data_IF_511149696912
#
_entry.id   IF_511149696912
#
_cell.length_a   1.000
_cell.length_b   1.000
_cell.length_c   1.000
_cell.angle_alpha   90.00
_cell.angle_beta   90.00
_cell.angle_gamma   90.00
#
_symmetry.space_group_name_H-M   'P 1'
#
loop_
_entity.id
_entity.type
_entity.pdbx_description
1 polymer ?
#
# COMPACT_ATOMS: atom_id res chain seq x y z
N UNK A 1 -59.29 -9.46 -4.17
CA UNK A 1 -57.65 -10.20 -4.20
C UNK A 1 -56.87 -9.78 -2.91
N UNK A 2 -56.36 -10.69 -2.25
CA UNK A 2 -55.18 -10.29 -1.33
C UNK A 2 -54.48 -9.94 -1.43
N UNK A 3 -53.94 -8.89 -1.25
CA UNK A 3 -52.06 -7.54 -1.89
C UNK A 3 -51.04 -8.16 -0.71
N UNK A 4 -51.06 -8.30 0.24
CA UNK A 4 -50.20 -8.37 1.84
C UNK A 4 -49.71 -9.34 1.63
N UNK A 5 -48.43 -9.64 1.68
CA UNK A 5 -47.66 -10.87 1.19
C UNK A 5 -48.04 -11.91 2.33
N UNK A 6 -48.15 -13.25 2.27
CA UNK A 6 -48.34 -14.16 3.09
C UNK A 6 -49.75 -14.08 3.34
N UNK A 7 -50.61 -12.98 2.73
CA UNK A 7 -52.16 -13.24 3.04
C UNK A 7 -52.46 -13.98 1.60
N UNK A 8 -54.05 -14.74 1.97
CA UNK A 8 -54.14 -15.68 1.21
C UNK A 8 -56.00 -15.67 1.38
N UNK A 9 -56.76 -15.48 -0.11
CA UNK A 9 -58.33 -15.81 0.28
C UNK A 9 -58.71 -17.08 0.87
N UNK A 10 -59.57 -16.54 2.07
CA UNK A 10 -59.96 -17.66 3.09
C UNK A 10 -61.42 -18.30 2.68
N UNK A 11 -62.21 -17.97 1.41
CA UNK A 11 -63.24 -18.46 1.05
C UNK A 11 -63.31 -17.91 -0.92
N UNK A 12 -64.03 -18.72 -1.21
CA UNK A 12 -64.33 -18.66 -2.89
C UNK A 12 -64.54 -17.12 -3.71
N UNK A 13 -65.15 -16.41 -2.79
CA UNK A 13 -65.38 -15.21 -3.25
C UNK A 13 -63.86 -14.15 -2.55
N UNK A 14 -63.28 -14.92 -2.30
CA UNK A 14 -61.94 -13.93 -1.66
C UNK A 14 -62.91 -12.83 -0.47
N UNK A 15 -63.76 -13.24 0.19
CA UNK A 15 -63.81 -11.90 0.81
C UNK A 15 -63.06 -11.40 2.43
N UNK A 16 -62.55 -12.67 2.73
CA UNK A 16 -61.66 -12.76 3.28
C UNK A 16 -59.98 -12.90 3.46
N UNK A 17 -59.73 -12.33 3.70
CA UNK A 17 -57.91 -12.84 3.81
C UNK A 17 -57.23 -13.35 4.92
N UNK A 18 -57.03 -14.19 4.67
CA UNK A 18 -56.56 -14.96 6.36
C UNK A 18 -55.16 -15.15 6.00
N UNK A 19 -54.00 -15.18 6.69
CA UNK A 19 -52.53 -15.01 7.02
C UNK A 19 -52.04 -16.31 7.09
N UNK A 20 -51.36 -16.84 5.94
CA UNK A 20 -50.36 -18.00 5.78
C UNK A 20 -49.02 -17.82 6.05
N UNK A 21 -48.26 -17.27 6.61
CA UNK A 21 -46.70 -17.13 6.60
C UNK A 21 -46.25 -18.73 7.34
N UNK A 22 -45.13 -19.03 6.26
CA UNK A 22 -44.26 -20.11 6.17
C UNK A 22 -42.95 -19.55 6.88
N UNK A 23 -42.55 -20.40 7.42
CA UNK A 23 -41.10 -20.38 7.84
C UNK A 23 -39.85 -19.99 6.72
N UNK A 24 -38.82 -19.60 7.08
CA UNK A 24 -37.57 -18.79 6.53
C UNK A 24 -37.61 -20.66 5.95
N UNK A 25 -37.09 -20.29 4.20
CA UNK A 25 -36.66 -21.87 3.74
C UNK A 25 -38.35 -22.26 2.98
N UNK A 26 -39.22 -22.07 3.16
CA UNK A 26 -40.13 -22.49 2.66
C UNK A 26 -41.29 -20.99 1.77
N UNK A 27 -42.05 -21.62 0.82
CA UNK A 27 -43.16 -21.13 0.77
C UNK A 27 -44.47 -21.73 0.70
N UNK A 28 -45.38 -20.60 0.45
CA UNK A 28 -46.75 -20.75 0.38
C UNK A 28 -47.49 -22.00 -0.95
N UNK A 29 -47.97 -22.95 -0.78
CA UNK A 29 -48.38 -23.64 -1.79
C UNK A 29 -50.08 -23.84 -1.58
N UNK A 30 -50.39 -23.28 -2.88
CA UNK A 30 -52.34 -24.20 -2.44
C UNK A 30 -52.35 -25.73 -2.47
N UNK A 31 -53.26 -25.66 -1.57
CA UNK A 31 -53.15 -27.87 -1.71
C UNK A 31 -54.91 -28.05 -2.05
N UNK A 32 -55.59 -28.52 -2.61
CA UNK A 32 -56.54 -29.77 -2.75
C UNK A 32 -57.39 -29.11 -3.83
N UNK A 33 -58.42 -29.14 -4.15
CA UNK A 33 -59.34 -28.74 -5.49
C UNK A 33 -60.32 -27.79 -5.10
N UNK A 34 -60.51 -27.06 -4.02
CA UNK A 34 -60.88 -25.84 -3.85
C UNK A 34 -60.04 -25.02 -2.79
N UNK A 35 -58.97 -23.61 -3.51
CA UNK A 35 -58.20 -23.42 -3.29
C UNK A 35 -58.31 -22.02 -1.79
N UNK A 36 -58.14 -23.66 -0.87
CA UNK A 36 -58.55 -23.00 0.88
C UNK A 36 -57.81 -23.53 1.72
N UNK A 37 -57.07 -24.38 1.21
CA UNK A 37 -56.16 -25.43 1.78
C UNK A 37 -54.50 -24.80 1.66
N UNK A 38 -53.47 -24.61 2.50
CA UNK A 38 -51.78 -24.38 2.11
C UNK A 38 -51.46 -25.06 2.53
N UNK A 39 -50.70 -25.39 2.12
CA UNK A 39 -49.18 -26.01 2.85
C UNK A 39 -47.76 -25.19 2.48
N UNK A 40 -46.92 -25.49 3.56
CA UNK A 40 -45.65 -24.86 3.26
C UNK A 40 -44.74 -25.86 2.59
N UNK A 41 -44.05 -25.39 1.22
CA UNK A 41 -43.17 -26.61 1.12
C UNK A 41 -41.63 -26.18 0.64
N UNK A 42 -40.83 -26.57 1.07
CA UNK A 42 -39.31 -26.58 0.81
C UNK A 42 -39.20 -25.35 -0.76
N UNK A 43 -38.12 -24.63 -0.22
CA UNK A 43 -37.30 -23.97 -1.25
C UNK A 43 -36.99 -24.86 -1.96
N UNK A 44 -36.71 -24.83 -3.35
CA UNK A 44 -36.06 -25.37 -4.40
C UNK A 44 -34.21 -25.20 -4.54
N UNK A 45 -33.56 -26.13 -4.58
CA UNK A 45 -32.30 -25.78 -4.76
C UNK A 45 -31.87 -24.56 -5.91
N UNK A 46 -31.46 -23.55 -5.52
CA UNK A 46 -31.20 -22.26 -5.80
C UNK A 46 -32.26 -21.08 -6.25
N UNK A 47 -32.80 -21.50 -4.89
CA UNK A 47 -34.02 -20.15 -4.45
C UNK A 47 -33.94 -20.30 -2.99
N UNK A 48 -34.57 -18.67 -2.51
CA UNK A 48 -34.51 -18.77 -1.00
C UNK A 48 -35.71 -17.98 -0.82
N UNK A 49 -35.97 -17.90 0.68
CA UNK A 49 -37.18 -17.48 1.32
C UNK A 49 -36.90 -17.10 2.69
N UNK A 50 -37.01 -15.50 3.13
CA UNK A 50 -36.85 -15.10 4.38
C UNK A 50 -38.28 -15.28 5.32
N UNK A 51 -39.23 -16.03 4.95
CA UNK A 51 -40.63 -16.23 5.74
C UNK A 51 -41.45 -15.32 5.38
N UNK A 52 -41.29 -14.18 5.79
CA UNK A 52 -42.23 -13.16 5.55
C UNK A 52 -43.32 -12.82 4.11
N UNK A 53 -42.82 -13.35 3.28
CA UNK A 53 -43.28 -13.11 1.49
C UNK A 53 -44.18 -14.34 1.77
N UNK A 54 -43.64 -15.48 2.01
CA UNK A 54 -44.02 -16.63 1.91
C UNK A 54 -43.88 -17.25 0.17
N UNK A 55 -42.54 -17.04 -0.36
CA UNK A 55 -42.39 -17.11 -1.73
C UNK A 55 -40.83 -17.30 -1.65
N UNK A 56 -40.47 -18.61 -2.33
CA UNK A 56 -39.08 -18.69 -2.98
C UNK A 56 -38.91 -17.96 -3.88
N UNK A 57 -37.92 -17.09 -3.87
CA UNK A 57 -36.85 -16.39 -5.18
C UNK A 57 -35.46 -16.51 -5.94
N UNK A 58 -35.34 -16.68 -6.82
CA UNK A 58 -34.15 -17.13 -7.19
C UNK A 58 -32.94 -16.50 -6.39
N UNK A 59 -31.84 -17.15 -6.17
CA UNK A 59 -30.63 -16.46 -5.72
C UNK A 59 -29.96 -15.75 -6.70
N UNK A 60 -29.42 -14.30 -5.86
CA UNK A 60 -28.79 -13.48 -7.10
C UNK A 60 -27.76 -14.13 -7.35
N UNK A 61 -27.18 -13.92 -8.81
CA UNK A 61 -26.19 -14.34 -9.76
C UNK A 61 -25.54 -13.43 -9.92
N UNK A 62 -24.20 -13.47 -8.97
CA UNK A 62 -23.10 -12.55 -8.86
C UNK A 62 -22.44 -12.70 -10.29
N UNK A 63 -22.41 -13.64 -10.93
CA UNK A 63 -21.30 -13.72 -12.04
C UNK A 63 -22.06 -12.57 -13.47
N UNK A 64 -23.12 -12.75 -13.03
CA UNK A 64 -24.01 -11.73 -14.23
C UNK A 64 -23.15 -10.35 -14.22
N UNK A 65 -23.10 -9.78 -12.93
CA UNK A 65 -22.25 -8.64 -12.26
C UNK A 65 -21.22 -8.58 -12.50
N UNK A 66 -20.16 -9.45 -12.78
CA UNK A 66 -18.40 -9.88 -12.61
C UNK A 66 -18.21 -10.08 -11.38
N UNK A 67 -18.94 -10.24 -9.83
CA UNK A 67 -18.66 -10.43 -8.87
C UNK A 67 -18.31 -11.72 -8.40
N UNK A 68 -17.31 -11.99 -7.75
CA UNK A 68 -17.08 -13.83 -7.38
C UNK A 68 -18.86 -13.35 -6.04
N UNK A 69 -19.15 -14.56 -5.74
CA UNK A 69 -20.31 -14.72 -4.32
C UNK A 69 -18.94 -14.98 -3.15
N UNK A 70 -19.57 -13.85 -2.09
CA UNK A 70 -18.79 -14.23 -1.01
C UNK A 70 -19.55 -15.40 -0.34
N UNK A 71 -21.27 -15.31 -0.47
CA UNK A 71 -22.19 -16.29 0.01
C UNK A 71 -23.05 -16.63 -0.71
N UNK A 72 -22.74 -18.12 -1.14
CA UNK A 72 -23.31 -18.40 -2.44
C UNK A 72 -24.96 -18.53 -2.54
N UNK A 73 -25.47 -18.14 -1.17
CA UNK A 73 -26.91 -17.83 -0.95
C UNK A 73 -27.70 -19.64 -0.35
N UNK A 74 -28.87 -20.14 0.59
CA UNK A 74 -29.72 -21.24 1.00
C UNK A 74 -30.71 -20.89 0.88
N UNK A 75 -31.44 -21.92 1.16
CA UNK A 75 -33.15 -21.98 1.25
C UNK A 75 -33.41 -20.92 2.00
N UNK A 76 -32.57 -20.28 2.96
CA UNK A 76 -33.28 -19.16 3.90
C UNK A 76 -32.74 -17.92 3.58
N UNK A 77 -31.88 -17.65 2.89
CA UNK A 77 -30.68 -16.50 2.61
C UNK A 77 -30.54 -16.24 1.49
N UNK A 78 -30.50 -14.88 0.65
CA UNK A 78 -29.55 -14.83 -0.77
C UNK A 78 -28.07 -14.71 -0.80
N UNK A 79 -28.21 -15.31 -2.04
CA UNK A 79 -26.68 -14.75 -2.56
C UNK A 79 -25.83 -13.61 -1.92
N UNK A 80 -24.60 -13.37 -1.37
CA UNK A 80 -24.59 -12.01 -1.19
C UNK A 80 -22.92 -11.84 -2.01
N UNK A 81 -23.07 -10.87 -3.34
CA UNK A 81 -22.09 -10.87 -3.97
C UNK A 81 -20.64 -9.93 -3.48
N UNK A 82 -19.97 -10.06 -3.66
CA UNK A 82 -18.25 -8.94 -3.73
C UNK A 82 -19.25 -7.84 -4.05
N UNK A 83 -19.14 -6.96 -3.65
CA UNK A 83 -18.81 -5.53 -4.48
C UNK A 83 -17.25 -4.85 -3.89
N UNK A 84 -16.51 -5.46 -4.84
CA UNK A 84 -15.29 -5.74 -5.26
C UNK A 84 -14.57 -3.91 -5.41
N UNK A 85 -14.17 -3.59 -4.28
CA UNK A 85 -12.85 -3.08 -4.91
C UNK A 85 -11.81 -4.27 -5.44
N UNK A 86 -11.76 -3.33 -6.30
CA UNK A 86 -10.11 -5.06 -7.49
C UNK A 86 -9.42 -5.55 -6.14
N UNK A 87 -9.03 -6.44 -6.53
CA UNK A 87 -7.82 -7.11 -5.82
C UNK A 87 -6.80 -6.61 -6.35
N UNK A 88 -5.86 -5.66 -5.03
CA UNK A 88 -4.55 -5.22 -5.85
C UNK A 88 -3.34 -6.08 -5.75
N UNK A 89 -4.22 -6.84 -6.79
CA UNK A 89 -3.42 -8.33 -7.23
C UNK A 89 -3.08 -7.92 -8.37
N UNK A 90 -3.31 -6.55 -9.48
CA UNK A 90 -2.12 -6.01 -11.04
C UNK A 90 -1.45 -4.80 -10.40
N UNK A 91 -2.02 -4.42 -9.10
CA UNK A 91 -1.06 -3.54 -8.78
C UNK A 91 0.50 -3.80 -8.38
N UNK A 92 0.79 -4.76 -7.50
CA UNK A 92 1.91 -5.56 -6.91
C UNK A 92 3.30 -5.51 -8.08
N UNK A 93 2.97 -6.06 -9.31
CA UNK A 93 3.88 -6.32 -10.41
C UNK A 93 4.55 -5.36 -10.75
N UNK A 94 3.10 -4.42 -11.35
CA UNK A 94 3.73 -2.75 -11.52
C UNK A 94 4.17 -1.68 -10.76
N UNK A 95 3.94 -1.98 -9.18
CA UNK A 95 4.82 -0.84 -8.43
C UNK A 95 5.83 -1.35 -8.09
N UNK A 96 6.14 -3.05 -8.53
CA UNK A 96 7.50 -3.49 -7.90
C UNK A 96 8.45 -3.03 -9.21
N UNK A 97 7.51 -3.14 -10.12
CA UNK A 97 8.93 -2.62 -11.68
C UNK A 97 8.87 -1.22 -11.50
N UNK A 98 8.15 -0.41 -11.04
CA UNK A 98 8.07 1.01 -11.06
C UNK A 98 9.32 1.51 -10.07
N UNK A 99 9.37 0.52 -9.20
CA UNK A 99 10.06 0.90 -7.69
C UNK A 99 11.30 0.65 -8.34
N UNK A 100 11.78 -0.57 -8.61
CA UNK A 100 13.04 -1.02 -8.92
C UNK A 100 13.70 0.09 -10.03
N UNK A 101 12.53 0.59 -10.75
CA UNK A 101 13.68 1.38 -12.53
C UNK A 101 13.77 2.65 -11.64
N UNK A 102 13.05 2.93 -10.31
CA UNK A 102 13.19 4.46 -10.03
C UNK A 102 14.86 4.63 -8.85
N UNK A 103 15.00 3.10 -8.55
CA UNK A 103 15.74 2.94 -7.63
C UNK A 103 17.09 2.98 -8.73
N UNK A 104 17.00 2.08 -9.99
CA UNK A 104 18.21 1.94 -10.38
C UNK A 104 18.46 3.35 -11.40
N UNK A 105 17.91 4.13 -11.56
CA UNK A 105 17.55 5.48 -11.79
C UNK A 105 18.77 6.80 -10.93
N UNK A 106 18.17 6.31 -9.75
CA UNK A 106 18.71 7.22 -8.97
C UNK A 106 20.13 6.30 -8.38
N UNK A 107 20.73 5.37 -8.37
CA UNK A 107 22.28 4.72 -8.41
C UNK A 107 22.55 4.98 -9.17
N UNK A 108 22.64 5.08 -10.75
CA UNK A 108 22.77 5.41 -11.95
C UNK A 108 23.54 7.26 -11.89
N UNK A 109 22.60 7.74 -11.51
CA UNK A 109 22.50 9.20 -11.87
C UNK A 109 23.63 9.62 -10.68
N UNK A 110 23.75 9.13 -9.60
CA UNK A 110 24.34 9.67 -7.79
C UNK A 110 25.77 8.92 -8.74
N UNK A 111 25.91 7.64 -9.40
CA UNK A 111 27.53 7.58 -9.75
C UNK A 111 27.98 7.82 -10.55
N UNK A 112 27.36 8.81 -11.96
CA UNK A 112 27.91 9.40 -13.01
C UNK A 112 28.06 11.00 -12.04
N UNK A 113 27.13 11.30 -10.89
CA UNK A 113 27.73 12.69 -10.50
C UNK A 113 28.65 12.39 -9.69
N UNK A 114 28.65 11.39 -9.05
CA UNK A 114 30.39 11.11 -8.30
C UNK A 114 31.14 10.61 -9.14
N UNK A 115 31.14 10.00 -10.17
CA UNK A 115 32.27 10.15 -11.38
C UNK A 115 32.79 12.18 -12.07
N UNK A 116 31.61 12.60 -11.87
CA UNK A 116 32.00 13.76 -12.69
C UNK A 116 32.71 14.80 -11.65
N UNK A 117 32.25 14.81 -10.03
CA UNK A 117 33.11 15.25 -9.14
C UNK A 117 34.26 14.62 -8.85
N UNK A 118 34.74 13.43 -9.22
CA UNK A 118 36.13 12.94 -8.99
C UNK A 118 36.89 13.24 -10.00
N UNK A 119 36.38 13.01 -11.44
CA UNK A 119 37.12 14.01 -12.46
C UNK A 119 37.94 15.28 -12.36
N UNK A 120 36.89 16.16 -12.20
CA UNK A 120 36.43 17.45 -11.51
C UNK A 120 38.26 17.98 -10.35
N UNK A 121 37.40 16.74 -9.47
CA UNK A 121 38.61 16.94 -8.13
C UNK A 121 40.32 16.56 -8.96
N UNK A 122 40.07 15.75 -9.31
CA UNK A 122 41.28 14.93 -9.81
C UNK A 122 42.10 16.00 -11.13
N UNK A 123 41.26 16.86 -11.56
CA UNK A 123 41.56 17.88 -12.81
C UNK A 123 42.50 19.19 -11.94
N UNK A 124 41.70 19.41 -11.08
CA UNK A 124 42.10 20.43 -10.29
C UNK A 124 43.43 20.17 -9.04
N UNK A 125 43.60 18.59 -8.58
CA UNK A 125 44.96 17.98 -8.10
C UNK A 125 46.21 18.11 -9.17
N UNK A 126 45.87 18.06 -10.46
CA UNK A 126 47.32 18.11 -11.71
C UNK A 126 47.26 19.55 -12.07
N UNK A 127 47.91 20.59 -11.31
CA UNK A 127 48.74 21.94 -12.02
C UNK A 127 49.70 20.96 -12.96
N UNK A 128 50.11 22.10 -13.86
CA UNK A 128 50.92 21.64 -14.44
C UNK A 128 52.85 21.27 -13.87
N UNK A 129 52.80 19.95 -14.47
CA UNK A 129 54.53 19.27 -13.83
C UNK A 129 55.40 20.20 -15.02
N UNK A 130 56.50 20.40 -13.80
CA UNK A 130 57.73 21.17 -14.21
C UNK A 130 58.50 20.28 -15.16
N UNK A 131 59.03 21.31 -16.02
CA UNK A 131 60.15 20.73 -17.05
C UNK A 131 61.12 20.09 -16.14
N UNK A 132 61.87 19.09 -16.51
CA UNK A 132 63.38 19.02 -16.24
C UNK A 132 64.08 18.63 -17.30
N UNK A 133 64.88 20.07 -17.33
CA UNK A 133 66.44 20.24 -18.58
C UNK A 133 67.34 20.67 -18.23
N UNK A 134 68.76 19.59 -17.55
CA UNK A 134 70.41 19.81 -17.71
C UNK A 134 70.92 21.06 -16.40
N UNK A 135 71.07 20.35 -15.94
CA UNK A 135 72.55 21.07 -15.14
C UNK A 135 73.88 21.81 -15.88
N UNK A 136 74.35 22.85 -15.04
CA UNK A 136 75.58 23.11 -14.50
C UNK A 136 75.63 23.86 -13.75
N UNK A 137 76.89 24.76 -13.30
CA UNK A 137 77.22 25.90 -12.44
C UNK A 137 78.53 26.38 -12.53
N UNK A 138 79.15 27.45 -12.09
CA UNK A 138 78.38 29.10 -11.58
C UNK A 138 79.68 29.90 -12.12
N UNK A 139 79.60 31.26 -11.35
CA UNK A 139 78.98 32.14 -10.41
C UNK A 139 78.69 33.92 -11.18
N UNK A 140 78.32 34.44 -10.37
CA UNK A 140 77.58 35.61 -9.70
C UNK A 140 76.59 36.43 -9.07
N UNK A 141 77.17 37.00 -8.13
CA UNK A 141 76.51 37.45 -6.91
C UNK A 141 75.65 38.82 -7.89
N UNK A 142 74.11 39.00 -7.28
CA UNK A 142 74.36 40.27 -7.15
C UNK A 142 72.41 40.01 -6.87
N UNK A 143 71.72 40.07 -5.55
CA UNK A 143 70.79 40.89 -4.40
C UNK A 143 70.82 39.92 -3.43
N UNK A 144 70.79 40.17 -1.92
CA UNK A 144 70.34 40.23 -0.92
C UNK A 144 70.38 39.36 -0.43
N UNK A 145 71.48 38.02 0.05
CA UNK A 145 71.62 37.17 1.26
C UNK A 145 71.43 37.88 2.89
N UNK A 146 70.41 37.70 3.66
CA UNK A 146 70.02 37.24 4.93
C UNK A 146 70.24 36.24 5.42
N UNK A 147 71.20 36.16 6.37
CA UNK A 147 71.61 34.92 7.10
C UNK A 147 72.16 35.38 8.22
N UNK A 148 72.40 35.63 9.69
CA UNK A 148 72.14 34.69 10.64
C UNK A 148 71.97 35.18 12.05
N UNK A 149 72.39 35.28 13.19
CA UNK A 149 71.87 33.09 14.25
C UNK A 149 71.75 34.03 15.30
N UNK A 150 70.68 33.01 16.01
CA UNK A 150 71.05 32.26 17.63
C UNK A 150 71.45 33.18 18.38
N UNK A 151 71.55 34.30 19.31
CA UNK A 151 72.06 34.96 20.57
C UNK A 151 70.54 35.70 21.44
N UNK A 152 70.16 34.86 21.63
CA UNK A 152 69.57 35.45 22.97
C UNK A 152 69.01 34.16 24.00
N UNK A 153 69.66 33.21 24.21
CA UNK A 153 69.23 31.96 25.46
C UNK A 153 69.91 32.56 26.92
N UNK A 154 69.60 33.70 28.00
CA UNK A 154 69.63 33.62 29.37
C UNK A 154 68.66 33.24 30.05
N UNK A 155 69.20 31.73 30.88
CA UNK A 155 68.35 31.11 32.08
C UNK A 155 68.71 32.15 33.16
N UNK A 156 67.81 31.96 34.51
CA UNK A 156 66.84 31.20 34.80
C UNK A 156 65.73 32.13 36.14
N UNK A 157 64.50 31.94 36.08
CA UNK A 157 63.86 31.84 37.50
C UNK A 157 63.79 33.14 38.77
N UNK A 158 63.05 33.58 39.51
CA UNK A 158 61.99 32.71 40.15
C UNK A 158 60.47 32.82 40.73
N UNK A 159 59.68 32.12 40.93
CA UNK A 159 58.46 31.80 42.16
C UNK A 159 57.53 33.14 42.19
N UNK A 160 56.70 33.03 41.93
CA UNK A 160 55.43 32.47 42.97
C UNK A 160 53.73 32.11 42.55
N UNK A 161 53.23 31.71 43.83
CA UNK A 161 52.06 30.27 43.58
C UNK A 161 50.78 31.12 43.29
N UNK A 162 50.02 30.35 42.80
CA UNK A 162 48.48 30.43 42.84
C UNK A 162 47.58 30.01 42.12
N UNK A 163 47.44 28.79 42.09
CA UNK A 163 46.01 27.70 42.64
C UNK A 163 45.21 27.71 42.13
N UNK A 164 44.76 26.26 42.01
CA UNK A 164 43.23 25.75 41.73
C UNK A 164 43.20 25.39 39.99
N UNK A 165 42.74 24.24 39.79
CA UNK A 165 42.14 23.08 39.67
C UNK A 165 40.05 24.09 39.70
N UNK A 166 39.41 23.52 38.73
CA UNK A 166 38.75 21.95 38.56
C UNK A 166 37.59 21.84 37.45
N UNK A 167 37.92 20.45 36.49
CA UNK A 167 36.69 20.21 36.03
C UNK A 167 34.96 20.15 36.77
N UNK A 168 34.90 20.43 36.05
CA UNK A 168 32.87 20.10 35.96
C UNK A 168 32.23 21.36 35.70
#
# INVERSE_FOLDING_TARGET
>A
TCVEPGFHCGDPQCTSCKHHACPPGQEVRPHGNFDFGFECVDCATGTFSGGQEGRCRPWSDCSQFGYPPVFPGNKTHNAVCSLGLPPAETHDTLTVVLLSVTACVLVLSAAQLGLHVWQLRRQRVWPPETQPLLEAPPPAEDACSCQLPEEERGEPLPEDKGLRHLWV
#
